data_IF_045397697762
#
_entry.id   IF_045397697762
#
_cell.length_a   1.000
_cell.length_b   1.000
_cell.length_c   1.000
_cell.angle_alpha   90.00
_cell.angle_beta   90.00
_cell.angle_gamma   90.00
#
_symmetry.space_group_name_H-M   'P 1'
#
loop_
_entity.id
_entity.type
_entity.pdbx_description
1 polymer ?
#
# COMPACT_ATOMS: atom_id res chain seq x y z
N UNK A 1 -52.09 22.43 -14.61
CA UNK A 1 -50.50 22.29 -15.01
C UNK A 1 -50.15 21.30 -14.14
N UNK A 2 -49.58 19.97 -14.58
CA UNK A 2 -49.02 18.96 -13.97
C UNK A 2 -48.12 19.34 -12.77
N UNK A 3 -48.99 18.15 -11.70
CA UNK A 3 -48.20 17.56 -10.82
C UNK A 3 -47.65 16.91 -10.79
N UNK A 4 -45.48 17.17 -10.83
CA UNK A 4 -44.40 16.29 -10.72
C UNK A 4 -43.57 16.91 -9.91
N UNK A 5 -43.31 16.51 -8.55
CA UNK A 5 -41.59 15.67 -8.59
C UNK A 5 -42.00 15.31 -6.52
N UNK A 6 -43.18 14.80 -6.29
CA UNK A 6 -43.54 14.30 -5.38
C UNK A 6 -43.14 12.67 -5.67
N UNK A 7 -41.58 12.14 -5.36
CA UNK A 7 -41.28 11.36 -5.49
C UNK A 7 -41.12 10.56 -4.11
N UNK A 8 -42.25 9.48 -4.53
CA UNK A 8 -42.52 8.39 -3.11
C UNK A 8 -41.23 7.87 -3.01
N UNK A 9 -40.02 8.39 -2.28
CA UNK A 9 -39.28 7.98 -1.73
C UNK A 9 -39.44 7.75 -0.45
N UNK A 10 -40.25 6.13 -0.67
CA UNK A 10 -40.24 5.55 0.97
C UNK A 10 -38.88 5.37 1.85
N UNK A 11 -38.58 5.85 2.90
CA UNK A 11 -37.66 5.88 3.30
C UNK A 11 -36.71 5.11 3.58
N UNK A 12 -35.93 4.75 2.33
CA UNK A 12 -35.07 3.88 2.56
C UNK A 12 -33.60 3.80 3.02
N UNK A 13 -33.81 4.96 4.30
CA UNK A 13 -32.45 4.35 5.01
C UNK A 13 -33.59 4.05 6.44
N UNK A 14 -32.68 3.28 7.35
CA UNK A 14 -33.14 3.14 8.55
C UNK A 14 -33.56 4.27 9.34
N UNK A 15 -34.46 4.42 10.06
CA UNK A 15 -35.42 5.74 10.44
C UNK A 15 -34.32 6.17 12.20
N UNK A 16 -33.15 5.33 12.54
CA UNK A 16 -32.43 4.97 13.81
C UNK A 16 -31.23 5.20 13.28
N UNK A 17 -30.08 6.08 12.60
CA UNK A 17 -28.74 6.12 12.33
C UNK A 17 -28.42 6.49 13.79
N UNK A 18 -27.17 5.74 14.30
CA UNK A 18 -26.63 5.92 15.99
C UNK A 18 -26.19 7.52 15.95
N UNK A 19 -25.84 7.63 16.68
CA UNK A 19 -25.17 8.70 16.86
C UNK A 19 -24.04 8.46 17.71
N UNK A 20 -22.36 9.08 17.69
CA UNK A 20 -21.30 8.80 18.80
C UNK A 20 -20.98 10.53 18.68
N UNK A 21 -20.55 10.71 20.20
CA UNK A 21 -19.48 11.75 20.33
C UNK A 21 -17.84 11.66 19.46
N UNK A 22 -17.28 12.46 19.17
CA UNK A 22 -16.22 12.53 18.60
C UNK A 22 -14.59 12.18 19.72
N UNK A 23 -15.31 12.06 20.94
CA UNK A 23 -14.48 11.10 22.17
C UNK A 23 -14.56 9.97 22.41
N UNK A 24 -15.86 9.10 21.51
CA UNK A 24 -15.82 8.02 21.70
C UNK A 24 -15.11 6.78 21.30
N UNK A 25 -15.22 5.47 22.01
CA UNK A 25 -14.15 4.62 21.37
C UNK A 25 -14.71 3.85 20.29
N UNK A 26 -13.54 3.78 19.04
CA UNK A 26 -14.07 2.88 18.26
C UNK A 26 -15.05 1.34 18.24
N UNK A 27 -14.71 0.60 19.40
CA UNK A 27 -15.52 -0.38 19.10
C UNK A 27 -16.89 -0.32 19.77
N UNK A 28 -16.69 1.05 20.74
CA UNK A 28 -18.20 1.51 21.22
C UNK A 28 -19.29 1.98 20.24
N UNK A 29 -18.80 2.64 18.84
CA UNK A 29 -19.35 2.82 17.77
C UNK A 29 -19.79 1.50 16.98
N UNK A 30 -18.87 1.18 16.89
CA UNK A 30 -18.84 -0.56 16.06
C UNK A 30 -19.84 -1.50 16.56
N UNK A 31 -19.91 -1.33 17.96
CA UNK A 31 -21.63 -2.27 18.51
C UNK A 31 -22.09 -1.50 18.54
N UNK A 32 -22.54 0.05 18.65
CA UNK A 32 -23.64 0.81 18.21
C UNK A 32 -24.09 0.42 17.08
N UNK A 33 -23.00 0.43 15.68
CA UNK A 33 -23.92 0.32 14.28
C UNK A 33 -23.88 -1.34 13.68
N UNK A 34 -23.61 -2.07 14.97
CA UNK A 34 -23.93 -3.56 14.54
C UNK A 34 -25.37 -4.08 15.45
N UNK A 35 -25.57 -3.43 16.36
CA UNK A 35 -26.80 -3.21 16.92
C UNK A 35 -27.87 -2.45 16.61
N UNK A 36 -27.58 -1.80 15.91
CA UNK A 36 -28.78 -0.83 15.21
C UNK A 36 -28.95 -1.83 13.83
N UNK A 37 -28.07 -2.25 13.23
CA UNK A 37 -28.06 -2.86 11.75
C UNK A 37 -27.73 -1.12 10.84
N UNK A 38 -27.18 -0.87 11.13
CA UNK A 38 -26.60 0.62 10.53
C UNK A 38 -25.19 0.47 9.66
N UNK A 39 -25.12 0.99 8.63
CA UNK A 39 -23.84 0.80 7.88
C UNK A 39 -22.79 2.09 8.28
N UNK A 40 -23.81 3.21 8.79
CA UNK A 40 -23.16 4.79 9.41
C UNK A 40 -23.21 5.17 11.22
N UNK A 41 -22.57 5.87 11.40
CA UNK A 41 -22.67 6.67 12.76
C UNK A 41 -22.34 8.07 12.92
N UNK A 42 -23.47 8.98 12.96
CA UNK A 42 -23.30 10.44 12.68
C UNK A 42 -22.67 10.58 14.09
N UNK A 43 -21.43 11.94 13.95
CA UNK A 43 -20.27 12.42 14.59
C UNK A 43 -21.18 13.75 15.10
N UNK A 44 -20.95 13.64 16.22
CA UNK A 44 -21.35 14.83 17.38
C UNK A 44 -20.59 15.61 17.97
N UNK A 45 -20.13 17.09 18.30
CA UNK A 45 -19.05 17.45 18.52
C UNK A 45 -19.95 18.87 19.45
N UNK A 46 -19.90 18.96 20.56
CA UNK A 46 -20.91 19.97 21.61
C UNK A 46 -22.09 19.91 20.64
N UNK A 47 -23.17 19.24 20.52
CA UNK A 47 -24.17 19.09 20.00
C UNK A 47 -24.23 19.61 18.44
N UNK A 48 -23.43 19.85 17.87
CA UNK A 48 -23.27 19.99 16.39
C UNK A 48 -23.00 18.78 15.42
N UNK A 49 -23.71 18.47 14.37
CA UNK A 49 -23.02 17.60 13.84
C UNK A 49 -21.73 17.68 13.13
N UNK A 50 -21.01 16.82 12.86
CA UNK A 50 -19.77 17.17 12.37
C UNK A 50 -19.48 16.46 11.29
N UNK A 51 -20.15 15.21 11.08
CA UNK A 51 -19.78 14.04 9.99
C UNK A 51 -20.03 12.70 10.58
N UNK A 52 -19.94 11.65 9.55
CA UNK A 52 -20.17 10.56 9.84
C UNK A 52 -19.05 9.59 9.43
N UNK A 53 -19.31 8.24 10.23
CA UNK A 53 -18.02 7.14 10.50
C UNK A 53 -18.93 6.35 9.72
N UNK A 54 -18.26 5.50 8.38
CA UNK A 54 -19.01 4.57 8.21
C UNK A 54 -18.14 3.32 8.54
N UNK A 55 -18.79 2.24 8.25
CA UNK A 55 -17.61 0.54 7.53
C UNK A 55 -16.00 0.99 7.20
N UNK A 56 -16.41 1.53 5.85
CA UNK A 56 -15.40 1.65 5.56
C UNK A 56 -14.33 2.45 5.77
N UNK A 57 -14.63 3.77 6.67
CA UNK A 57 -13.36 4.59 7.62
C UNK A 57 -12.66 3.72 8.34
N UNK A 58 -13.66 2.66 9.06
CA UNK A 58 -13.23 1.88 10.21
C UNK A 58 -12.54 0.71 9.41
N UNK A 59 -12.30 0.47 8.34
CA UNK A 59 -11.80 -0.77 7.76
C UNK A 59 -10.42 -0.22 7.38
N UNK A 60 -10.46 1.10 6.90
CA UNK A 60 -9.26 1.98 6.44
C UNK A 60 -8.34 1.97 7.80
N UNK A 61 -8.79 2.31 8.96
CA UNK A 61 -7.96 2.01 9.92
C UNK A 61 -7.34 0.74 10.35
N UNK A 62 -8.10 -0.29 9.94
CA UNK A 62 -7.95 -1.61 10.18
C UNK A 62 -6.84 -2.38 9.42
N UNK A 63 -7.04 -1.78 8.22
CA UNK A 63 -5.73 -2.08 7.22
C UNK A 63 -5.07 -1.30 7.02
N UNK A 64 -4.58 0.00 7.33
CA UNK A 64 -3.38 0.58 8.07
C UNK A 64 -2.85 -0.01 8.84
N UNK A 65 -3.16 -0.58 9.82
CA UNK A 65 -2.30 -1.84 11.11
C UNK A 65 -1.87 -2.60 10.81
N UNK A 66 -2.34 -3.39 9.82
CA UNK A 66 -1.97 -4.80 9.28
C UNK A 66 -0.66 -4.56 8.25
N UNK A 67 0.30 -4.12 9.35
CA UNK A 67 1.89 -4.31 8.44
C UNK A 67 1.56 -5.63 7.88
N UNK A 68 0.97 -6.49 6.91
CA UNK A 68 1.66 -8.13 6.66
C UNK A 68 3.22 -7.69 6.19
N UNK A 69 3.97 -8.58 6.55
CA UNK A 69 5.66 -8.67 6.31
C UNK A 69 5.11 -8.91 4.87
N UNK A 70 5.49 -8.39 4.01
CA UNK A 70 6.02 -9.16 2.52
C UNK A 70 6.99 -10.31 2.16
N UNK A 71 6.18 -10.87 2.24
CA UNK A 71 7.49 -12.21 1.79
C UNK A 71 8.61 -11.85 0.91
N UNK A 72 9.36 -12.02 1.35
CA UNK A 72 11.13 -12.04 0.48
C UNK A 72 11.50 -13.23 0.28
N UNK A 73 11.64 -13.82 -1.15
CA UNK A 73 12.43 -14.78 -1.27
C UNK A 73 13.87 -14.61 -2.13
N UNK A 74 14.46 -15.35 -1.49
CA UNK A 74 15.60 -15.01 -2.50
C UNK A 74 16.09 -16.35 -3.07
N UNK A 75 16.24 -16.56 -4.40
CA UNK A 75 16.72 -18.00 -4.47
C UNK A 75 17.99 -18.02 -5.66
N UNK A 76 19.05 -18.87 -5.14
CA UNK A 76 20.18 -19.05 -6.28
C UNK A 76 21.20 -18.34 -5.87
N UNK A 77 21.27 -18.83 -4.20
CA UNK A 77 22.67 -17.81 -3.63
C UNK A 77 23.70 -19.24 -3.29
N UNK A 78 24.49 -18.59 -3.75
CA UNK A 78 25.89 -19.90 -3.51
C UNK A 78 26.27 -19.97 -1.92
N UNK A 79 26.25 -20.97 -2.14
CA UNK A 79 26.81 -21.82 -0.40
C UNK A 79 27.72 -21.14 0.78
N UNK A 80 29.01 -20.87 -0.12
CA UNK A 80 29.96 -19.80 0.22
C UNK A 80 29.80 -18.45 0.92
N UNK A 81 28.79 -17.65 0.84
CA UNK A 81 28.54 -16.60 0.95
C UNK A 81 27.41 -16.61 2.15
N UNK A 82 28.42 -15.68 3.25
CA UNK A 82 27.74 -15.57 5.01
C UNK A 82 26.73 -14.53 4.82
N UNK A 83 26.80 -13.57 3.92
CA UNK A 83 25.82 -12.12 3.71
C UNK A 83 24.19 -12.61 3.70
N UNK A 84 23.65 -13.82 3.44
CA UNK A 84 22.49 -13.80 3.59
C UNK A 84 21.45 -12.75 4.68
N UNK A 85 21.62 -12.76 5.49
CA UNK A 85 21.41 -12.10 6.87
C UNK A 85 21.31 -10.43 6.37
N UNK A 86 22.91 -9.82 6.08
CA UNK A 86 23.09 -8.91 5.42
C UNK A 86 21.81 -8.55 4.11
N UNK A 87 21.59 -9.46 3.29
CA UNK A 87 20.99 -9.36 1.92
C UNK A 87 19.29 -9.12 2.25
N UNK A 88 19.19 -10.08 3.62
CA UNK A 88 17.36 -9.81 3.82
C UNK A 88 17.31 -8.48 4.63
N UNK A 89 18.14 -7.73 5.34
CA UNK A 89 17.96 -6.91 5.84
C UNK A 89 17.67 -5.63 5.25
N UNK A 90 18.54 -5.52 4.43
CA UNK A 90 18.38 -4.36 3.61
C UNK A 90 17.47 -4.42 2.35
N UNK A 91 17.14 -5.91 1.69
CA UNK A 91 15.74 -5.18 0.80
C UNK A 91 14.47 -5.16 2.19
N UNK A 92 14.28 -6.27 3.29
CA UNK A 92 13.15 -5.95 4.10
C UNK A 92 13.26 -4.12 4.31
N UNK A 93 13.99 -3.72 4.15
CA UNK A 93 13.82 -2.28 4.78
C UNK A 93 13.39 -1.50 3.17
N UNK A 94 14.33 -1.73 2.41
CA UNK A 94 13.56 -1.32 0.99
C UNK A 94 12.06 -1.72 0.66
N UNK A 95 11.86 -2.75 1.12
CA UNK A 95 10.47 -3.09 0.66
C UNK A 95 9.33 -2.77 1.91
N UNK A 96 9.97 -2.79 2.84
CA UNK A 96 9.37 -1.75 3.75
C UNK A 96 8.83 0.33 3.54
N UNK A 97 9.94 0.25 2.74
CA UNK A 97 9.53 2.05 2.15
C UNK A 97 8.53 1.60 0.96
N UNK A 98 8.79 0.82 -0.15
CA UNK A 98 8.24 -0.15 -1.10
C UNK A 98 6.49 0.33 -0.70
N UNK A 99 6.04 -0.13 0.55
CA UNK A 99 4.57 -0.64 0.59
C UNK A 99 4.24 0.82 1.13
N UNK A 100 4.72 2.01 1.20
CA UNK A 100 4.38 3.27 1.52
C UNK A 100 3.93 3.70 0.38
N UNK A 101 4.46 3.73 -0.44
CA UNK A 101 3.84 3.66 -2.30
C UNK A 101 3.00 3.12 -2.89
N UNK A 102 3.50 1.54 -2.32
CA UNK A 102 2.93 0.66 -3.21
C UNK A 102 1.94 -0.22 -1.89
N UNK A 103 0.55 -0.47 -1.78
CA UNK A 103 -0.38 -0.81 -0.19
C UNK A 103 -0.71 -2.06 -1.10
N UNK A 104 -0.12 -2.72 -2.23
CA UNK A 104 -0.91 -3.82 -2.42
C UNK A 104 0.87 -4.35 -3.11
N UNK A 105 1.61 -4.62 -2.09
CA UNK A 105 2.68 -5.36 -2.60
C UNK A 105 2.55 -7.01 -2.28
N UNK A 106 2.83 -7.99 -3.16
CA UNK A 106 2.23 -9.65 -2.66
C UNK A 106 3.26 -10.05 -2.05
N UNK A 107 4.19 -10.02 -3.40
CA UNK A 107 5.80 -10.62 -2.43
C UNK A 107 6.98 -10.07 -3.24
N UNK A 108 8.06 -10.39 -2.96
CA UNK A 108 9.59 -9.99 -3.30
C UNK A 108 10.41 -10.67 -3.29
N UNK A 109 11.01 -11.48 -5.24
CA UNK A 109 11.83 -12.30 -5.09
C UNK A 109 12.88 -11.61 -6.08
N UNK A 110 14.17 -12.38 -5.05
CA UNK A 110 15.53 -12.21 -5.62
C UNK A 110 16.34 -13.07 -6.42
N UNK A 111 15.83 -13.38 -7.34
CA UNK A 111 17.23 -14.20 -8.05
C UNK A 111 18.09 -14.18 -8.73
N UNK A 112 19.36 -14.64 -7.53
CA UNK A 112 20.64 -14.98 -7.73
C UNK A 112 21.49 -15.92 -9.04
N UNK A 113 21.67 -15.37 -10.22
CA UNK A 113 22.63 -16.64 -10.70
C UNK A 113 24.24 -15.93 -10.74
N UNK A 114 24.75 -17.17 -10.66
CA UNK A 114 26.42 -16.76 -10.86
C UNK A 114 26.63 -17.74 -12.40
N UNK A 115 27.06 -16.71 -13.52
CA UNK A 115 27.40 -17.48 -14.87
C UNK A 115 28.94 -17.44 -14.39
N UNK A 116 29.54 -18.98 -14.72
CA UNK A 116 31.04 -19.42 -14.87
C UNK A 116 31.29 -19.09 -15.67
N UNK A 117 32.67 -18.15 -16.30
CA UNK A 117 32.97 -18.04 -17.27
C UNK A 117 34.48 -18.86 -17.57
N UNK A 118 34.37 -20.21 -18.35
CA UNK A 118 35.25 -20.64 -18.29
C UNK A 118 35.96 -21.22 -17.16
N UNK A 119 37.42 -21.92 -16.88
CA UNK A 119 38.61 -22.34 -16.37
C UNK A 119 38.40 -21.44 -14.87
N UNK A 120 37.84 -20.25 -14.57
CA UNK A 120 38.20 -19.12 -13.94
C UNK A 120 37.08 -19.51 -12.52
N UNK A 121 37.29 -19.56 -11.36
CA UNK A 121 36.85 -19.67 -10.16
C UNK A 121 35.65 -18.15 -10.27
N UNK A 122 36.49 -16.77 -10.53
CA UNK A 122 34.91 -15.60 -10.50
C UNK A 122 34.06 -15.49 -11.93
N UNK A 123 33.40 -15.89 -11.58
CA UNK A 123 31.84 -15.83 -12.54
C UNK A 123 31.37 -14.94 -12.65
N UNK A 124 30.87 -14.33 -13.11
CA UNK A 124 29.25 -12.42 -13.07
C UNK A 124 28.43 -13.09 -12.47
N UNK A 125 27.93 -12.73 -11.48
CA UNK A 125 26.35 -12.26 -10.99
C UNK A 125 25.95 -11.74 -11.70
N UNK A 126 24.24 -12.44 -12.01
CA UNK A 126 23.56 -12.01 -12.79
C UNK A 126 22.18 -11.99 -11.34
N UNK A 127 22.03 -10.41 -11.08
CA UNK A 127 21.10 -11.04 -10.29
C UNK A 127 19.53 -9.80 -10.88
N UNK A 128 18.38 -10.33 -10.30
CA UNK A 128 17.11 -10.01 -10.73
C UNK A 128 16.60 -9.78 -9.61
N UNK A 129 15.60 -8.93 -9.54
CA UNK A 129 14.57 -8.48 -8.31
C UNK A 129 13.06 -8.02 -8.93
N UNK A 130 12.28 -9.10 -8.49
CA UNK A 130 11.07 -9.07 -9.06
C UNK A 130 10.17 -8.73 -8.16
N UNK A 131 9.26 -7.87 -8.04
CA UNK A 131 8.28 -7.02 -6.89
C UNK A 131 6.83 -7.47 -7.65
N UNK A 132 5.72 -8.22 -6.99
CA UNK A 132 4.57 -8.46 -7.80
C UNK A 132 3.81 -7.67 -6.63
N UNK A 133 3.10 -7.10 -6.99
CA UNK A 133 2.31 -5.93 -6.90
C UNK A 133 0.48 -5.86 -7.76
N UNK A 134 -0.40 -5.95 -6.55
CA UNK A 134 -1.77 -6.40 -7.44
C UNK A 134 -2.14 -5.62 -8.65
N UNK A 135 -2.78 -6.13 -9.01
CA UNK A 135 -4.08 -5.23 -10.21
C UNK A 135 -2.44 -4.36 -11.14
N UNK A 136 -1.28 -4.51 -10.96
CA UNK A 136 -0.15 -4.04 -11.74
C UNK A 136 0.52 -4.91 -12.71
N UNK A 137 1.55 -3.99 -13.30
CA UNK A 137 2.76 -5.17 -14.11
C UNK A 137 3.76 -5.32 -12.61
N UNK A 138 4.21 -6.53 -12.94
CA UNK A 138 5.04 -6.47 -11.93
C UNK A 138 6.83 -5.40 -11.90
N UNK A 139 7.31 -4.85 -11.03
CA UNK A 139 8.37 -4.08 -11.28
C UNK A 139 9.56 -5.18 -11.29
N UNK A 140 10.51 -5.14 -12.60
CA UNK A 140 11.80 -5.99 -13.07
C UNK A 140 12.79 -5.63 -12.69
N UNK A 141 14.01 -5.60 -12.08
CA UNK A 141 15.39 -4.47 -12.25
C UNK A 141 16.26 -5.67 -12.33
N UNK A 142 17.29 -5.78 -13.11
CA UNK A 142 18.63 -6.52 -13.82
C UNK A 142 19.66 -5.43 -13.37
N UNK A 143 20.56 -6.69 -12.86
CA UNK A 143 21.80 -5.73 -12.86
C UNK A 143 22.84 -7.18 -12.51
N UNK A 144 24.18 -6.66 -13.08
CA UNK A 144 25.16 -7.84 -13.42
C UNK A 144 26.53 -7.03 -13.68
N UNK A 145 27.06 -8.08 -12.46
CA UNK A 145 28.46 -7.33 -11.73
C UNK A 145 29.31 -8.86 -11.58
N UNK A 146 30.35 -8.45 -10.78
CA UNK A 146 31.89 -9.33 -10.44
C UNK A 146 31.62 -9.43 -8.66
N UNK A 147 30.97 -8.20 -8.17
CA UNK A 147 31.02 -8.54 -6.85
C UNK A 147 29.19 -8.44 -6.40
N UNK A 148 28.85 -9.27 -5.72
CA UNK A 148 27.40 -9.93 -5.57
C UNK A 148 26.89 -8.54 -4.96
N UNK A 149 27.92 -7.68 -3.61
CA UNK A 149 27.74 -6.77 -2.85
C UNK A 149 27.06 -5.50 -3.95
N UNK A 150 28.19 -5.53 -4.78
CA UNK A 150 27.73 -4.08 -5.34
C UNK A 150 26.52 -4.07 -6.58
N UNK A 151 26.28 -5.07 -6.50
CA UNK A 151 25.50 -5.46 -8.05
C UNK A 151 24.25 -4.99 -7.04
N UNK A 152 23.91 -5.72 -5.48
CA UNK A 152 22.85 -5.40 -4.71
C UNK A 152 22.65 -3.65 -4.27
N UNK A 153 23.77 -3.15 -4.03
CA UNK A 153 23.46 -1.60 -4.06
C UNK A 153 23.08 -1.28 -4.92
N UNK A 154 23.42 -1.18 -6.54
CA UNK A 154 22.84 -0.55 -7.15
C UNK A 154 21.60 -1.22 -7.68
N UNK A 155 20.95 -2.35 -7.66
CA UNK A 155 19.56 -2.55 -7.79
C UNK A 155 18.51 -1.90 -6.34
N UNK A 156 19.44 -2.12 -5.13
CA UNK A 156 18.78 -1.15 -4.20
C UNK A 156 18.32 0.62 -4.63
N UNK A 157 19.48 0.56 -5.05
CA UNK A 157 19.67 2.54 -5.81
C UNK A 157 18.53 1.97 -7.02
N UNK A 158 17.95 1.71 -7.64
CA UNK A 158 17.03 1.82 -8.67
C UNK A 158 15.93 1.27 -8.60
N UNK A 159 15.34 0.89 -7.05
CA UNK A 159 14.25 0.26 -6.41
C UNK A 159 13.80 2.01 -5.35
N UNK A 160 14.97 2.25 -5.13
CA UNK A 160 14.41 3.81 -4.50
C UNK A 160 14.70 5.26 -5.22
N UNK A 161 14.95 5.11 -6.95
CA UNK A 161 14.96 6.11 -7.77
C UNK A 161 13.01 5.61 -7.92
N UNK A 162 12.92 4.76 -8.48
CA UNK A 162 11.36 4.21 -8.84
C UNK A 162 10.48 5.23 -7.83
N UNK A 163 10.78 4.69 -6.54
CA UNK A 163 9.81 5.26 -5.40
C UNK A 163 10.00 6.51 -5.83
N UNK A 164 10.91 7.71 -5.43
CA UNK A 164 10.77 8.74 -5.98
C UNK A 164 10.07 9.45 -7.15
N UNK A 165 10.20 8.69 -8.33
CA UNK A 165 9.32 9.00 -9.47
C UNK A 165 7.92 8.77 -9.45
N UNK A 166 7.66 8.42 -8.35
CA UNK A 166 5.84 8.16 -8.09
C UNK A 166 5.52 8.98 -7.35
N UNK A 167 6.27 9.01 -6.06
CA UNK A 167 5.83 10.06 -4.69
C UNK A 167 5.90 11.41 -5.59
N UNK A 168 6.63 12.32 -6.64
CA UNK A 168 6.18 13.36 -6.93
C UNK A 168 5.17 13.33 -8.12
N UNK A 169 4.99 11.77 -8.64
CA UNK A 169 3.26 11.70 -9.74
C UNK A 169 2.19 12.17 -8.73
N UNK A 170 2.31 11.82 -7.69
CA UNK A 170 1.03 11.85 -6.44
C UNK A 170 0.60 13.56 -5.80
N UNK A 171 1.80 13.88 -6.07
CA UNK A 171 1.70 15.64 -5.55
C UNK A 171 1.31 16.87 -6.69
N UNK A 172 0.66 16.31 -7.43
CA UNK A 172 0.41 17.37 -8.55
C UNK A 172 -0.98 17.15 -9.22
N UNK A 173 -2.27 17.46 -7.79
CA UNK A 173 -3.39 17.31 -8.26
C UNK A 173 -3.65 18.26 -7.13
N UNK A 174 -2.94 19.32 -7.18
CA UNK A 174 -2.91 20.64 -6.36
C UNK A 174 -4.43 21.20 -6.73
N UNK A 175 -5.61 21.26 -5.80
CA UNK A 175 -6.89 21.75 -6.03
C UNK A 175 -6.94 23.16 -6.37
N UNK A 176 -5.97 23.80 -6.51
CA UNK A 176 -6.00 25.71 -7.19
C UNK A 176 -6.14 25.30 -8.67
N UNK A 177 -6.27 24.18 -9.46
CA UNK A 177 -6.43 24.10 -10.56
C UNK A 177 -7.59 23.48 -11.13
N UNK A 178 -8.54 22.92 -10.11
CA UNK A 178 -9.56 22.42 -10.65
C UNK A 178 -10.24 24.15 -11.00
N UNK A 179 -10.36 24.45 -12.03
CA UNK A 179 -11.38 25.59 -12.25
C UNK A 179 -12.38 25.63 -12.01
N UNK A 180 -13.20 27.01 -11.56
CA UNK A 180 -14.52 27.12 -10.93
C UNK A 180 -15.46 26.26 -12.26
N UNK A 181 -16.04 25.96 -11.89
CA UNK A 181 -17.69 25.67 -13.12
C UNK A 181 -18.27 27.21 -13.14
N UNK A 182 -17.71 27.67 -14.31
CA UNK A 182 -18.55 28.98 -14.58
C UNK A 182 -19.67 29.07 -14.65
N UNK A 183 -20.94 29.22 -13.95
CA UNK A 183 -22.01 29.23 -13.90
C UNK A 183 -22.85 30.32 -15.05
#
# INVERSE_FOLDING_TARGET
TLHALESNVGNLGSTRIPQCSANDDLNKIINLMLKTDTTCCLVNLWDNLQGIITYRDILVLLASKLETQIPLYIVGMPDDQENIELINSKFTKILKRLQNVYSEIHEARVTIKQQRTGNKKEGKFEVTVMITISYHTPLIFKSIGFDLSEVLEDLSQKLLRTLSKRAKNRSKDSIRKIGLPIF
#
